data_IF_945190223378
#
_entry.id   IF_945190223378
#
_cell.length_a   1.000
_cell.length_b   1.000
_cell.length_c   1.000
_cell.angle_alpha   90.00
_cell.angle_beta   90.00
_cell.angle_gamma   90.00
#
_symmetry.space_group_name_H-M   'P 1'
#
loop_
_entity.id
_entity.type
_entity.pdbx_description
1 polymer ?
#
# COMPACT_ATOMS: atom_id res chain seq x y z
N UNK A 1 12.81 -5.41 -19.51
CA UNK A 1 11.20 -4.74 -19.43
C UNK A 1 10.60 -5.42 -18.58
N UNK A 2 9.55 -5.21 -17.67
CA UNK A 2 8.71 -5.83 -16.85
C UNK A 2 7.33 -6.56 -18.02
N UNK A 3 7.76 -8.05 -17.65
CA UNK A 3 6.33 -8.37 -18.29
C UNK A 3 4.90 -8.49 -18.00
N UNK A 4 4.01 -8.45 -18.52
CA UNK A 4 2.55 -8.23 -18.42
C UNK A 4 2.22 -9.11 -17.34
N UNK A 5 2.44 -10.19 -17.55
CA UNK A 5 2.44 -10.95 -16.18
C UNK A 5 2.80 -11.04 -14.86
N UNK A 6 4.26 -10.35 -14.68
CA UNK A 6 4.98 -10.08 -13.44
C UNK A 6 3.79 -8.37 -13.26
N UNK A 7 3.80 -8.05 -14.11
CA UNK A 7 2.63 -6.06 -13.32
C UNK A 7 1.63 -6.70 -12.66
N UNK A 8 0.83 -8.08 -13.54
CA UNK A 8 -0.16 -8.64 -12.81
C UNK A 8 -0.19 -9.50 -11.51
N UNK A 9 0.69 -10.53 -11.75
CA UNK A 9 1.13 -10.80 -10.19
C UNK A 9 1.92 -9.77 -8.88
N UNK A 10 2.69 -8.87 -9.34
CA UNK A 10 2.70 -8.17 -8.15
C UNK A 10 1.94 -7.41 -7.49
N UNK A 11 0.93 -6.98 -8.35
CA UNK A 11 -0.52 -5.90 -8.28
C UNK A 11 -1.41 -6.97 -7.53
N UNK A 12 -1.66 -8.21 -7.85
CA UNK A 12 -2.44 -8.85 -7.08
C UNK A 12 -1.92 -9.48 -5.70
N UNK A 13 0.09 -9.62 -5.82
CA UNK A 13 0.64 -9.89 -4.16
C UNK A 13 0.12 -8.57 -3.52
N UNK A 14 0.49 -7.20 -3.81
CA UNK A 14 0.27 -5.58 -3.10
C UNK A 14 -1.26 -6.05 -3.09
N UNK A 15 -2.26 -6.48 -3.37
CA UNK A 15 -4.10 -6.53 -3.12
C UNK A 15 -3.66 -7.12 -1.92
N UNK A 16 -2.99 -8.54 -2.06
CA UNK A 16 -3.13 -9.32 -0.92
C UNK A 16 -2.69 -9.25 0.65
N UNK A 17 -1.31 -8.53 0.37
CA UNK A 17 -0.57 -8.28 1.31
C UNK A 17 -1.16 -7.04 2.29
N UNK A 18 -2.11 -5.88 1.76
CA UNK A 18 -2.77 -4.99 2.74
C UNK A 18 -4.00 -5.75 3.58
N UNK A 19 -4.58 -6.64 2.40
CA UNK A 19 -5.65 -7.60 3.28
C UNK A 19 -5.15 -9.07 4.13
N UNK A 20 -3.59 -9.19 4.24
CA UNK A 20 -2.80 -10.03 5.46
C UNK A 20 -2.46 -8.99 6.14
N UNK A 21 -1.89 -7.94 6.26
CA UNK A 21 -1.40 -7.08 7.65
C UNK A 21 -2.88 -6.71 8.08
N UNK A 22 -4.35 -6.63 7.82
CA UNK A 22 -5.31 -6.24 8.72
C UNK A 22 -6.10 -7.94 9.22
N UNK A 23 -5.81 -8.65 8.54
CA UNK A 23 -6.87 -10.21 8.68
C UNK A 23 -6.01 -11.33 9.73
N UNK A 24 -5.23 -12.21 8.48
CA UNK A 24 -4.66 -13.11 8.65
C UNK A 24 -2.97 -13.17 9.85
N UNK A 25 -2.59 -11.65 9.30
CA UNK A 25 -0.84 -11.71 9.57
C UNK A 25 -0.19 -12.48 9.65
N UNK A 26 -0.01 -12.81 8.52
CA UNK A 26 1.17 -14.04 8.15
C UNK A 26 2.27 -13.67 7.86
N UNK A 27 2.34 -12.44 8.25
CA UNK A 27 3.87 -11.91 7.95
C UNK A 27 4.27 -11.69 6.37
N UNK A 28 3.12 -12.12 5.54
CA UNK A 28 3.36 -11.50 4.13
C UNK A 28 3.11 -10.14 4.36
N UNK A 29 2.77 -9.42 5.17
CA UNK A 29 2.77 -7.94 4.93
C UNK A 29 3.99 -6.84 5.63
N UNK A 30 5.04 -7.97 5.45
CA UNK A 30 6.25 -7.48 6.08
C UNK A 30 7.05 -6.74 4.78
N UNK A 31 7.68 -5.84 4.65
CA UNK A 31 8.77 -4.87 4.02
C UNK A 31 9.87 -5.78 3.08
N UNK A 32 9.89 -7.20 3.94
CA UNK A 32 11.66 -8.04 3.60
C UNK A 32 10.62 -8.98 2.74
N UNK A 33 9.51 -9.75 3.09
CA UNK A 33 8.58 -10.87 2.49
C UNK A 33 8.36 -10.22 1.13
N UNK A 34 7.73 -8.90 1.40
CA UNK A 34 7.36 -8.01 -0.32
C UNK A 34 9.07 -7.64 -0.94
N UNK A 35 9.71 -8.10 -0.79
CA UNK A 35 10.72 -7.80 -1.45
C UNK A 35 11.39 -9.26 -1.64
N UNK A 36 11.17 -10.14 -0.69
CA UNK A 36 11.50 -11.57 -1.47
C UNK A 36 10.48 -12.49 -2.44
N UNK A 37 9.27 -11.74 -1.99
CA UNK A 37 8.21 -11.87 -3.72
C UNK A 37 8.55 -11.50 -4.49
N UNK A 38 8.89 -10.49 -4.74
CA UNK A 38 9.28 -9.38 -6.27
C UNK A 38 10.71 -10.14 -6.64
N UNK A 39 11.50 -10.02 -5.51
CA UNK A 39 13.12 -10.22 -6.43
C UNK A 39 12.73 -12.17 -6.79
N UNK A 40 11.84 -12.47 -6.11
CA UNK A 40 11.26 -14.23 -6.99
C UNK A 40 10.73 -14.06 -8.57
N UNK A 41 9.58 -12.95 -8.56
CA UNK A 41 9.10 -12.70 -9.73
C UNK A 41 9.51 -12.01 -10.83
N UNK A 42 10.47 -11.03 -10.18
CA UNK A 42 12.03 -10.77 -11.24
C UNK A 42 12.66 -10.91 -11.40
N UNK A 43 13.33 -12.23 -11.24
CA UNK A 43 14.15 -13.14 -11.17
C UNK A 43 15.53 -12.80 -10.36
N UNK A 44 15.35 -12.12 -9.42
CA UNK A 44 16.81 -11.88 -8.58
C UNK A 44 16.16 -11.43 -7.07
N UNK A 45 16.26 -12.54 -6.56
CA UNK A 45 15.97 -12.64 -4.91
C UNK A 45 16.46 -11.87 -3.53
N UNK A 46 17.89 -11.83 -4.69
CA UNK A 46 19.39 -11.49 -3.57
C UNK A 46 18.95 -9.91 -3.43
N UNK A 47 18.44 -9.38 -4.94
CA UNK A 47 18.58 -7.69 -4.86
C UNK A 47 16.70 -7.74 -3.97
N UNK A 48 15.65 -8.23 -4.46
CA UNK A 48 14.60 -8.51 -3.69
C UNK A 48 14.80 -8.45 -1.90
N UNK A 49 15.48 -9.05 -1.19
CA UNK A 49 15.75 -9.33 0.04
C UNK A 49 16.87 -8.20 0.38
N UNK A 50 17.22 -7.47 -0.36
CA UNK A 50 18.71 -6.48 0.48
C UNK A 50 17.34 -5.54 0.36
N UNK A 51 16.43 -4.81 -0.75
CA UNK A 51 15.44 -3.80 -0.69
C UNK A 51 14.54 -3.63 0.16
N UNK A 52 14.30 -5.20 0.44
CA UNK A 52 13.09 -5.28 1.61
C UNK A 52 13.44 -5.19 2.92
N UNK A 53 15.09 -6.06 3.29
CA UNK A 53 15.48 -5.79 4.27
C UNK A 53 15.76 -4.23 5.23
N UNK A 54 16.26 -3.78 3.82
CA UNK A 54 17.03 -2.00 3.60
C UNK A 54 15.38 -1.34 4.51
N UNK A 55 14.82 -1.31 3.72
CA UNK A 55 13.05 -0.84 4.31
C UNK A 55 12.13 -1.49 5.39
N UNK A 56 12.42 -3.11 5.75
CA UNK A 56 12.07 -3.29 6.86
C UNK A 56 13.15 -2.75 8.16
N UNK A 57 14.26 -2.36 8.43
CA UNK A 57 14.92 -1.44 9.04
C UNK A 57 14.32 -0.12 9.29
N UNK A 58 13.98 0.70 7.80
CA UNK A 58 13.46 1.88 8.27
C UNK A 58 12.20 1.49 8.82
N UNK A 59 10.89 0.55 8.63
CA UNK A 59 9.45 0.74 9.29
C UNK A 59 9.60 0.03 10.49
N UNK A 60 10.62 -0.48 11.42
CA UNK A 60 11.47 -0.83 12.81
C UNK A 60 10.61 0.19 13.90
N UNK A 61 10.77 1.61 13.28
CA UNK A 61 10.87 2.62 13.91
C UNK A 61 9.19 3.29 13.91
N UNK A 62 8.20 2.51 13.39
CA UNK A 62 7.00 3.69 12.83
C UNK A 62 5.64 2.44 13.15
N UNK A 63 4.97 2.53 14.06
CA UNK A 63 3.88 1.84 14.15
C UNK A 63 2.63 2.18 14.04
N UNK A 64 1.27 1.62 14.07
CA UNK A 64 0.50 2.41 13.87
C UNK A 64 -1.06 2.16 14.76
N UNK A 65 -0.35 3.04 15.26
CA UNK A 65 -1.10 3.67 17.01
C UNK A 65 -2.28 4.27 16.78
N UNK A 66 -3.80 3.66 17.35
CA UNK A 66 -4.77 4.51 16.95
C UNK A 66 -5.30 4.82 15.60
N UNK A 67 -4.89 3.98 14.93
CA UNK A 67 -5.31 4.36 12.99
C UNK A 67 -4.93 5.51 12.44
N UNK A 68 -3.43 5.92 13.21
CA UNK A 68 -2.81 6.83 12.17
C UNK A 68 -2.06 5.98 11.16
N UNK A 69 -2.12 6.34 9.60
CA UNK A 69 -1.65 6.12 8.84
C UNK A 69 0.34 5.90 8.91
N UNK A 70 0.98 5.34 8.55
CA UNK A 70 2.32 4.45 8.72
C UNK A 70 2.60 4.66 6.91
N UNK A 71 3.77 5.08 7.04
CA UNK A 71 4.27 5.39 6.06
C UNK A 71 4.68 3.72 4.69
N UNK A 72 4.21 3.52 3.70
CA UNK A 72 3.68 2.07 3.31
C UNK A 72 5.11 1.01 2.25
N UNK A 73 6.10 0.98 3.50
CA UNK A 73 6.93 0.81 2.81
C UNK A 73 7.04 -1.05 2.11
N UNK A 74 5.65 -1.72 2.19
CA UNK A 74 5.48 -2.71 1.50
C UNK A 74 5.84 -2.46 -0.02
N UNK A 75 4.65 -2.06 -0.05
CA UNK A 75 4.66 -1.58 -1.73
C UNK A 75 5.47 -0.65 -1.98
N UNK A 76 6.36 0.32 -1.20
CA UNK A 76 7.60 0.83 -1.45
C UNK A 76 8.88 -0.16 -1.97
N UNK A 77 8.99 -1.35 -1.02
CA UNK A 77 9.77 -2.49 -1.47
C UNK A 77 9.72 -3.10 -2.68
N UNK A 78 7.98 -3.40 -3.34
CA UNK A 78 7.71 -3.56 -4.24
C UNK A 78 8.30 -3.10 -5.86
N UNK A 79 7.80 -2.12 -5.64
CA UNK A 79 8.23 -0.87 -6.69
C UNK A 79 9.60 -0.76 -6.72
N UNK A 80 10.48 -0.70 -5.62
CA UNK A 80 11.78 -0.39 -6.01
C UNK A 80 12.43 -1.80 -6.54
N UNK A 81 12.44 -3.03 -6.09
CA UNK A 81 13.17 -3.73 -5.98
C UNK A 81 12.44 -4.44 -7.56
N UNK A 82 11.05 -3.86 -8.24
CA UNK A 82 10.89 -4.30 -9.31
C UNK A 82 11.62 -3.40 -10.72
N UNK A 83 11.78 -2.28 -10.06
CA UNK A 83 12.70 -1.18 -10.76
C UNK A 83 14.05 -1.46 -10.83
N UNK A 84 14.40 -1.40 -9.81
CA UNK A 84 16.06 -1.97 -9.19
C UNK A 84 16.33 -3.23 -10.23
N UNK A 85 15.84 -4.22 -10.59
CA UNK A 85 15.69 -5.55 -11.33
C UNK A 85 15.91 -5.09 -12.99
N UNK A 86 15.11 -4.29 -13.16
CA UNK A 86 14.04 -4.02 -14.11
C UNK A 86 15.09 -3.56 -15.33
N UNK A 87 15.48 -1.86 -14.44
CA UNK A 87 16.10 -1.22 -15.41
C UNK A 87 17.32 -1.10 -14.82
N UNK A 88 17.92 -2.21 -13.97
CA UNK A 88 19.66 -2.23 -13.61
C UNK A 88 20.18 -1.09 -12.69
N UNK A 89 19.16 -0.39 -12.04
CA UNK A 89 19.41 0.80 -11.12
C UNK A 89 19.82 0.11 -9.93
N UNK A 90 21.02 0.56 -8.84
CA UNK A 90 21.95 0.22 -7.88
C UNK A 90 20.62 0.50 -6.78
N UNK A 91 21.09 -0.48 -5.80
CA UNK A 91 19.91 -1.22 -4.72
C UNK A 91 19.74 0.41 -3.82
N UNK A 92 20.94 0.61 -3.57
CA UNK A 92 21.01 2.30 -2.70
C UNK A 92 20.02 3.48 -3.27
N UNK A 93 20.05 3.43 -4.78
CA UNK A 93 19.47 4.61 -5.28
C UNK A 93 18.08 4.07 -5.60
N UNK A 94 17.77 3.26 -5.99
CA UNK A 94 16.45 2.71 -5.91
C UNK A 94 15.45 2.73 -4.38
N UNK A 95 16.22 2.63 -3.40
CA UNK A 95 15.19 2.78 -1.92
C UNK A 95 15.17 4.07 -1.66
N UNK A 96 15.83 5.11 -2.04
CA UNK A 96 15.90 6.58 -2.04
C UNK A 96 15.21 7.12 -2.80
N UNK A 97 15.53 6.96 -4.51
CA UNK A 97 14.60 8.13 -5.59
C UNK A 97 13.30 7.09 -5.53
N UNK A 98 13.38 5.90 -5.66
CA UNK A 98 11.99 5.07 -5.27
C UNK A 98 11.18 4.67 -4.79
N UNK A 99 11.51 4.10 -3.47
CA UNK A 99 11.06 3.02 -2.60
C UNK A 99 10.55 4.45 -1.63
N UNK A 100 11.61 5.33 -0.69
CA UNK A 100 10.34 6.26 -0.14
C UNK A 100 9.86 7.47 -0.33
N UNK A 101 9.78 8.10 -1.61
CA UNK A 101 8.87 8.82 -2.47
C UNK A 101 7.56 8.47 -2.64
N UNK A 102 7.63 7.11 -3.02
CA UNK A 102 6.43 6.43 -3.51
C UNK A 102 5.64 6.36 -2.34
N UNK A 103 6.38 5.34 -1.18
CA UNK A 103 5.71 4.51 0.31
C UNK A 103 4.93 5.89 1.07
N UNK A 104 5.97 7.13 0.79
CA UNK A 104 5.19 8.26 1.56
C UNK A 104 3.75 8.71 0.82
N UNK A 105 3.55 8.70 -1.00
CA UNK A 105 3.07 8.84 -1.26
C UNK A 105 1.86 7.53 -0.95
N UNK A 106 1.79 6.89 -1.17
CA UNK A 106 0.66 5.52 -0.95
C UNK A 106 0.22 5.85 0.92
N UNK A 107 0.67 6.69 1.58
CA UNK A 107 0.01 6.84 2.87
C UNK A 107 -1.13 7.82 2.74
N UNK A 108 -1.19 8.29 1.61
CA UNK A 108 -2.27 9.13 1.25
C UNK A 108 -3.66 8.21 0.65
N UNK A 109 -2.74 7.29 0.01
CA UNK A 109 -3.81 6.42 -0.35
C UNK A 109 -4.34 5.37 0.56
N UNK A 110 -3.59 4.96 1.64
CA UNK A 110 -3.88 4.74 2.82
C UNK A 110 -5.29 5.07 3.51
N UNK A 111 -5.15 6.63 3.75
CA UNK A 111 -6.25 7.31 4.35
C UNK A 111 -7.08 7.16 3.39
N UNK A 112 -7.53 7.51 2.60
CA UNK A 112 -8.55 7.36 1.38
C UNK A 112 -9.20 5.73 1.63
N UNK A 113 -8.89 4.74 1.47
CA UNK A 113 -8.88 3.32 1.72
C UNK A 113 -9.45 3.68 3.02
N UNK A 114 -9.44 3.72 4.28
CA UNK A 114 -9.65 3.65 5.57
C UNK A 114 -10.96 4.95 5.30
N UNK A 115 -10.99 5.75 5.10
CA UNK A 115 -12.23 6.84 4.62
C UNK A 115 -13.60 6.34 4.21
N UNK A 116 -13.14 5.24 2.56
CA UNK A 116 -14.13 4.39 1.88
C UNK A 116 -14.43 3.57 2.88
N UNK A 117 -14.00 2.98 3.54
CA UNK A 117 -14.37 1.44 4.31
C UNK A 117 -15.60 2.75 5.64
N UNK A 118 -15.76 3.84 6.01
CA UNK A 118 -16.51 3.70 6.51
C UNK A 118 -17.93 4.06 6.10
N UNK A 119 -18.35 4.10 4.41
CA UNK A 119 -19.27 4.03 3.90
C UNK A 119 -20.07 2.76 4.00
N UNK A 120 -18.72 1.79 4.36
CA UNK A 120 -19.55 0.09 3.95
C UNK A 120 -19.77 -0.03 5.79
N UNK A 121 -19.63 0.38 6.91
CA UNK A 121 -20.04 0.76 8.16
C UNK A 121 -21.14 0.66 8.14
N UNK A 122 -21.70 2.09 7.61
CA UNK A 122 -22.80 2.69 7.89
C UNK A 122 -23.72 1.41 6.96
N UNK A 123 -23.49 1.28 5.83
CA UNK A 123 -24.24 -0.41 5.25
C UNK A 123 -24.89 -1.37 6.39
N UNK A 124 -23.71 -1.45 7.40
CA UNK A 124 -24.04 -3.11 8.19
C UNK A 124 -24.87 -2.17 9.15
N UNK A 125 -24.51 -1.02 9.76
CA UNK A 125 -25.21 -0.66 10.36
C UNK A 125 -27.33 -0.28 9.99
N UNK A 126 -27.08 0.09 9.32
CA UNK A 126 -28.67 -0.41 8.36
C UNK A 126 -28.57 -1.77 8.03
N UNK A 127 -27.84 -2.33 7.94
CA UNK A 127 -28.48 -4.44 7.98
C UNK A 127 -28.43 -4.58 9.20
N UNK A 128 -27.87 -4.40 10.68
CA UNK A 128 -28.14 -4.73 11.90
C UNK A 128 -29.79 -4.69 12.02
N UNK A 129 -30.13 -3.63 12.18
CA UNK A 129 -31.31 -2.57 12.27
C UNK A 129 -32.69 -3.87 11.39
N UNK A 130 -31.82 -4.09 10.10
CA UNK A 130 -33.08 -5.21 9.61
C UNK A 130 -33.18 -6.51 10.00
N UNK A 131 -32.02 -6.90 10.71
CA UNK A 131 -31.65 -8.03 11.37
C UNK A 131 -31.33 -9.14 9.73
N UNK A 132 -30.55 -8.21 8.72
CA UNK A 132 -30.03 -8.98 7.66
C UNK A 132 -28.78 -9.43 7.64
N UNK A 133 -28.76 -10.77 8.28
CA UNK A 133 -26.96 -11.38 8.76
C UNK A 133 -26.26 -11.73 7.13
N UNK A 134 -27.34 -11.67 6.37
CA UNK A 134 -26.35 -11.93 5.05
C UNK A 134 -25.89 -10.29 4.28
N UNK A 135 -26.82 -9.39 4.73
CA UNK A 135 -26.36 -7.92 4.48
C UNK A 135 -25.13 -7.84 5.14
N UNK A 136 -24.61 -8.21 6.34
CA UNK A 136 -23.95 -7.74 7.34
C UNK A 136 -22.64 -8.43 6.28
N UNK A 137 -22.77 -9.76 6.55
CA UNK A 137 -21.54 -10.56 5.87
C UNK A 137 -20.80 -10.24 4.64
N UNK A 138 -22.04 -9.79 3.77
CA UNK A 138 -21.64 -9.11 2.21
C UNK A 138 -20.68 -8.29 2.47
N UNK A 139 -21.37 -7.09 3.28
CA UNK A 139 -20.77 -5.99 3.42
C UNK A 139 -19.29 -5.57 4.15
N UNK A 140 -19.33 -6.94 5.10
CA UNK A 140 -18.02 -6.82 5.48
C UNK A 140 -17.22 -7.39 4.78
N UNK A 141 -16.90 -8.04 3.68
CA UNK A 141 -16.36 -8.71 2.67
C UNK A 141 -15.87 -7.48 2.00
N UNK A 142 -17.18 -6.80 1.36
CA UNK A 142 -16.99 -5.95 0.01
C UNK A 142 -16.17 -4.79 0.78
N UNK A 143 -16.32 -4.67 1.90
CA UNK A 143 -15.24 -3.44 2.79
C UNK A 143 -13.92 -4.25 2.90
N UNK A 144 -13.20 -4.88 2.77
CA UNK A 144 -11.81 -5.33 1.64
C UNK A 144 -11.39 -4.98 0.35
N UNK A 145 -12.39 -4.97 -0.52
CA UNK A 145 -12.09 -4.46 -1.50
C UNK A 145 -11.62 -2.88 -1.71
N UNK A 146 -11.76 -1.43 -0.91
CA UNK A 146 -11.31 -0.66 -0.97
C UNK A 146 -9.80 -0.60 -0.14
N UNK A 147 -9.50 -1.57 1.03
CA UNK A 147 -8.07 -1.62 1.58
C UNK A 147 -7.16 -2.47 0.25
N UNK A 148 -8.07 -3.67 -0.48
CA UNK A 148 -7.16 -4.07 -1.43
C UNK A 148 -6.51 -2.79 -2.75
N UNK A 149 -8.09 -1.77 -3.02
CA UNK A 149 -7.91 -1.09 -4.17
C UNK A 149 -6.83 0.06 -4.14
N UNK A 150 -6.76 -0.11 -2.95
CA UNK A 150 -5.40 1.62 -2.43
C UNK A 150 -4.06 0.81 -2.94
N UNK A 151 -3.80 -0.22 -2.14
CA UNK A 151 -2.21 -0.38 -2.89
C UNK A 151 -2.44 -0.85 -4.32
N UNK A 152 -3.32 -1.83 -4.86
CA UNK A 152 -3.36 -3.00 -6.29
C UNK A 152 -3.19 -1.28 -7.28
N UNK A 153 -3.94 -0.65 -6.91
CA UNK A 153 -4.00 0.28 -8.22
C UNK A 153 -2.78 1.38 -8.37
N UNK A 154 -2.48 1.86 -7.51
CA UNK A 154 -1.15 2.55 -7.64
C UNK A 154 -0.09 1.74 -7.86
N UNK A 155 0.36 0.45 -7.85
CA UNK A 155 1.17 -0.34 -7.97
C UNK A 155 1.08 -0.62 -9.21
N UNK A 156 -0.24 -1.52 -9.86
CA UNK A 156 -0.54 -1.44 -11.11
C UNK A 156 0.22 0.06 -12.18
N UNK A 157 -0.21 0.72 -11.58
CA UNK A 157 0.02 1.87 -12.77
C UNK A 157 1.43 2.77 -12.22
N UNK A 158 2.03 2.72 -11.43
CA UNK A 158 3.67 2.55 -11.52
C UNK A 158 4.83 1.35 -12.35
N UNK A 159 3.99 0.34 -11.75
CA UNK A 159 4.49 -1.17 -12.89
C UNK A 159 3.99 -1.20 -14.41
N UNK A 160 2.77 -0.42 -14.47
CA UNK A 160 2.71 -0.33 -16.27
C UNK A 160 3.68 0.62 -17.03
N UNK A 161 3.09 1.92 -15.97
CA UNK A 161 3.79 3.33 -16.86
C UNK A 161 5.05 3.69 -16.60
N UNK A 162 5.71 3.27 -15.70
CA UNK A 162 7.41 3.05 -15.06
C UNK A 162 7.30 4.06 -14.23
N UNK A 163 8.40 4.41 -14.20
CA UNK A 163 8.97 5.60 -13.35
C UNK A 163 8.99 7.21 -13.58
N UNK A 164 8.53 7.46 -14.73
CA UNK A 164 7.90 8.79 -14.98
C UNK A 164 6.17 9.34 -14.70
N UNK A 165 5.93 7.99 -14.81
CA UNK A 165 4.26 8.15 -13.98
C UNK A 165 4.06 8.44 -12.43
N UNK A 166 5.63 7.62 -11.89
CA UNK A 166 5.68 7.81 -10.39
C UNK A 166 5.85 9.14 -10.05
N UNK A 167 6.77 9.97 -11.08
CA UNK A 167 7.48 11.12 -10.66
C UNK A 167 6.16 11.89 -11.27
N UNK A 168 5.03 11.87 -11.85
CA UNK A 168 3.85 12.50 -12.64
C UNK A 168 3.18 12.82 -11.10
N UNK A 169 3.04 11.49 -10.86
CA UNK A 169 2.00 11.71 -9.52
C UNK A 169 2.57 11.94 -8.44
N UNK A 170 3.84 12.42 -8.07
CA UNK A 170 4.55 12.97 -7.11
C UNK A 170 4.11 14.49 -7.21
N UNK A 171 4.71 14.68 -8.37
CA UNK A 171 4.62 16.29 -9.23
C UNK A 171 3.36 16.96 -8.59
N UNK A 172 2.05 15.97 -9.47
CA UNK A 172 0.88 16.30 -8.75
C UNK A 172 0.05 16.64 -7.73
N UNK A 173 0.87 15.56 -6.46
CA UNK A 173 0.54 15.44 -5.23
C UNK A 173 1.30 16.89 -4.72
N UNK A 174 2.14 17.68 -4.97
CA UNK A 174 3.05 18.36 -4.69
C UNK A 174 2.24 19.70 -5.05
N UNK A 175 1.77 20.03 -6.28
CA UNK A 175 0.83 20.94 -6.98
C UNK A 175 -0.39 21.15 -6.34
N UNK A 176 -0.98 19.59 -6.42
CA UNK A 176 -2.57 19.69 -4.95
C UNK A 176 -2.24 19.46 -3.74
N UNK A 177 -1.02 20.20 -3.02
CA UNK A 177 -0.88 19.97 -1.64
C UNK A 177 -1.67 20.44 -0.75
N UNK A 178 -3.02 21.26 -1.23
CA UNK A 178 -4.12 21.36 -0.18
C UNK A 178 -4.59 19.93 -0.36
N UNK A 179 -4.79 19.47 -0.96
CA UNK A 179 -5.67 18.22 -0.87
C UNK A 179 -4.60 16.83 0.02
N UNK A 180 -3.49 17.04 -0.18
CA UNK A 180 -2.69 16.16 0.84
C UNK A 180 -2.47 17.04 2.36
N UNK A 181 -2.73 17.90 2.43
CA UNK A 181 -3.06 18.73 3.90
C UNK A 181 -4.24 18.16 4.53
N UNK A 182 -5.26 18.16 3.83
CA UNK A 182 -6.59 17.68 3.98
C UNK A 182 -6.28 16.48 4.58
N UNK A 183 -6.11 15.26 3.21
CA UNK A 183 -6.10 14.18 3.77
C UNK A 183 -4.93 13.88 5.21
N UNK A 184 -3.91 14.90 4.74
CA UNK A 184 -3.12 14.65 6.41
C UNK A 184 -3.69 14.68 7.81
N UNK A 185 -4.81 15.89 7.54
CA UNK A 185 -5.32 16.43 8.75
C UNK A 185 -6.76 15.49 9.10
N UNK A 186 -7.38 15.01 8.30
CA UNK A 186 -8.15 13.90 8.17
C UNK A 186 -7.77 12.59 8.94
N UNK A 187 -6.49 12.02 8.45
CA UNK A 187 -5.63 10.96 8.97
C UNK A 187 -4.69 11.19 9.99
N UNK A 188 -5.12 12.78 11.11
CA UNK A 188 -4.52 12.70 12.21
C UNK A 188 -5.46 12.82 13.01
N UNK A 189 -7.13 12.77 12.36
CA UNK A 189 -8.21 13.02 13.70
C UNK A 189 -8.32 11.77 13.96
N UNK A 190 -7.58 10.45 12.73
CA UNK A 190 -8.64 9.21 13.03
C UNK A 190 -7.97 8.48 14.34
N UNK A 191 -6.91 8.75 14.65
CA UNK A 191 -6.25 8.42 16.08
C UNK A 191 -7.46 8.61 17.22
N UNK A 192 -7.60 9.93 17.10
CA UNK A 192 -8.77 10.64 18.40
C UNK A 192 -10.16 10.75 17.96
N UNK A 193 -10.96 9.64 17.18
CA UNK A 193 -11.88 8.60 17.03
C UNK A 193 -11.58 7.38 17.99
N UNK A 194 -10.44 6.37 17.78
CA UNK A 194 -10.05 5.44 18.29
C UNK A 194 -9.93 5.16 19.83
N UNK A 195 -9.88 6.70 20.25
CA UNK A 195 -9.72 6.90 22.10
C UNK A 195 -10.94 7.18 22.05
N UNK A 196 -11.97 7.52 21.58
CA UNK A 196 -13.53 7.75 21.66
C UNK A 196 -14.65 6.87 22.08
#
# INVERSE_FOLDING_TARGET
MIQPWQILLLTLYSAYQICDELTIVSSAGSPVFAGFITGLIMGDVTTGLFIGGSLQLFVLGVGTFGGASRIDATSGAVLATAFSISQGIDTDLAITTIAVPVAALLTYFDVLGRMTTTFFAHRIDAAIERFDYKGIERNYLLGALPWALSRALPVFFALAFGGEFVQGVVNLVKEYQWVADGLTLAGRMLPGLGFA
#
